data_IF_174010860271
#
_entry.id   IF_174010860271
#
_cell.length_a   1.000
_cell.length_b   1.000
_cell.length_c   1.000
_cell.angle_alpha   90.00
_cell.angle_beta   90.00
_cell.angle_gamma   90.00
#
_symmetry.space_group_name_H-M   'P 1'
#
loop_
_entity.id
_entity.type
_entity.pdbx_description
1 polymer ?
#
# COMPACT_ATOMS: atom_id res chain seq x y z
N UNK A 1 13.99 10.35 8.59
CA UNK A 1 14.64 8.94 7.50
C UNK A 1 15.73 7.99 8.31
N UNK A 2 16.20 6.65 7.56
CA UNK A 2 16.80 6.05 8.35
C UNK A 2 17.83 6.30 10.12
N UNK A 3 18.24 7.27 9.69
CA UNK A 3 19.37 7.85 10.48
C UNK A 3 19.03 8.65 12.10
N UNK A 4 17.30 8.98 12.24
CA UNK A 4 16.34 9.50 13.17
C UNK A 4 16.34 8.17 14.40
N UNK A 5 15.93 8.55 15.16
CA UNK A 5 16.35 7.79 16.64
C UNK A 5 15.13 6.64 16.45
N UNK A 6 13.87 7.05 16.11
CA UNK A 6 13.01 6.55 15.73
C UNK A 6 13.25 4.89 14.74
N UNK A 7 14.14 5.12 14.04
CA UNK A 7 14.31 4.34 12.79
C UNK A 7 15.70 3.20 13.32
N UNK A 8 15.95 3.98 14.89
CA UNK A 8 17.22 2.58 15.27
C UNK A 8 16.42 1.34 16.19
N UNK A 9 16.96 0.21 16.68
CA UNK A 9 16.24 -0.52 16.78
C UNK A 9 16.46 -0.31 18.77
N UNK A 10 15.43 -0.10 19.50
CA UNK A 10 15.11 -0.27 20.82
C UNK A 10 15.95 -1.29 21.11
N UNK A 11 16.65 -1.39 22.45
CA UNK A 11 16.90 -2.76 23.21
C UNK A 11 15.77 -3.07 23.66
N UNK A 12 15.91 -4.62 23.46
CA UNK A 12 14.81 -5.06 24.78
C UNK A 12 14.49 -5.00 25.99
N UNK A 13 13.32 -4.49 26.23
CA UNK A 13 12.88 -4.25 27.70
C UNK A 13 12.50 -5.66 28.75
N UNK A 14 13.39 -5.93 29.70
CA UNK A 14 12.77 -6.75 30.41
C UNK A 14 11.58 -6.58 31.09
N UNK A 15 10.65 -7.47 31.06
CA UNK A 15 9.19 -7.33 31.76
C UNK A 15 9.21 -8.44 32.86
N UNK A 16 8.03 -8.80 33.86
CA UNK A 16 7.86 -9.37 34.89
C UNK A 16 8.27 -10.89 34.02
N UNK A 17 7.57 -11.56 32.96
CA UNK A 17 7.59 -12.86 32.30
C UNK A 17 8.27 -13.31 30.89
N UNK A 18 8.71 -12.02 30.76
CA UNK A 18 9.67 -12.23 29.37
C UNK A 18 10.06 -11.14 28.66
N UNK A 19 10.23 -10.19 27.75
CA UNK A 19 10.78 -9.50 27.07
C UNK A 19 9.83 -8.47 26.35
N UNK A 20 10.02 -7.43 25.91
CA UNK A 20 8.84 -6.61 25.20
C UNK A 20 10.08 -5.84 24.22
N UNK A 21 9.76 -5.80 22.76
CA UNK A 21 10.25 -5.71 21.90
C UNK A 21 9.72 -4.75 20.95
N UNK A 22 10.42 -3.67 20.38
CA UNK A 22 9.90 -2.53 20.17
C UNK A 22 10.33 -2.30 18.72
N UNK A 23 9.49 -2.25 17.75
CA UNK A 23 10.12 -1.60 16.27
C UNK A 23 9.22 -0.45 15.69
N UNK A 24 9.72 0.28 14.74
CA UNK A 24 8.91 1.63 14.50
C UNK A 24 9.48 1.84 13.10
N UNK A 25 7.99 1.56 12.30
CA UNK A 25 8.11 1.88 10.52
C UNK A 25 7.60 2.59 9.73
N UNK A 26 7.98 3.46 8.85
CA UNK A 26 7.67 4.66 8.46
C UNK A 26 6.71 3.85 7.29
N UNK A 27 4.99 4.17 7.89
CA UNK A 27 4.68 3.99 7.10
C UNK A 27 4.61 4.76 5.19
N UNK A 28 4.71 6.06 5.78
CA UNK A 28 5.21 6.80 3.81
C UNK A 28 5.85 6.25 3.22
N UNK A 29 6.87 5.41 3.66
CA UNK A 29 7.45 4.13 2.72
C UNK A 29 7.11 3.02 1.94
N UNK A 30 5.49 2.96 2.15
CA UNK A 30 5.09 2.07 1.70
C UNK A 30 3.99 2.75 0.48
N UNK A 31 3.37 1.81 -0.56
CA UNK A 31 2.22 2.70 -1.54
C UNK A 31 1.02 2.68 -0.60
N UNK A 32 0.05 4.23 -0.34
CA UNK A 32 -0.96 4.26 0.16
C UNK A 32 -2.07 4.03 -0.88
N UNK A 33 -2.82 2.82 -0.29
CA UNK A 33 -3.86 1.99 -0.79
C UNK A 33 -4.88 2.93 -1.13
N UNK A 34 -5.05 4.26 -0.49
CA UNK A 34 -6.03 5.09 -0.53
C UNK A 34 -5.28 6.35 -1.84
N UNK A 35 -4.40 6.02 -2.21
CA UNK A 35 -3.84 6.91 -3.40
C UNK A 35 -4.94 6.59 -4.79
N UNK A 36 -4.99 5.76 -4.86
CA UNK A 36 -5.73 5.36 -6.66
C UNK A 36 -7.12 6.15 -6.88
N UNK A 37 -7.59 6.46 -5.52
CA UNK A 37 -9.25 7.64 -5.87
C UNK A 37 -8.28 9.10 -4.67
N UNK A 38 -8.15 10.13 -5.69
CA UNK A 38 -8.34 11.02 -4.75
C UNK A 38 -9.25 12.75 -4.94
N UNK A 39 -9.59 12.99 -3.56
CA UNK A 39 -10.61 13.87 -3.69
C UNK A 39 -12.25 13.76 -4.20
N UNK A 40 -12.28 11.94 -4.28
CA UNK A 40 -13.14 11.51 -4.92
C UNK A 40 -12.89 11.48 -6.49
N UNK A 41 -11.75 11.21 -6.84
CA UNK A 41 -11.60 11.31 -8.67
C UNK A 41 -10.49 10.18 -8.80
N UNK A 42 -10.33 9.68 -9.59
CA UNK A 42 -9.34 8.49 -10.10
C UNK A 42 -7.99 9.06 -10.07
N UNK A 43 -6.98 8.78 -9.79
CA UNK A 43 -5.66 8.78 -10.18
C UNK A 43 -4.83 7.72 -10.91
N UNK A 44 -5.17 8.28 -12.08
CA UNK A 44 -4.50 7.57 -13.34
C UNK A 44 -2.42 7.00 -12.60
N UNK A 45 -2.10 7.65 -12.51
CA UNK A 45 -0.90 7.17 -11.98
C UNK A 45 -0.71 6.28 -11.19
N UNK A 46 -1.63 6.50 -9.55
CA UNK A 46 -1.42 6.10 -8.08
C UNK A 46 -2.16 4.50 -8.85
N UNK A 47 -3.17 4.00 -9.89
CA UNK A 47 -3.55 3.17 -10.22
C UNK A 47 -2.47 2.54 -10.57
N UNK A 48 -2.01 2.62 -11.70
CA UNK A 48 -0.56 2.34 -12.75
C UNK A 48 0.60 2.04 -11.90
N UNK A 49 0.73 2.61 -10.60
CA UNK A 49 1.34 2.56 -10.17
C UNK A 49 1.59 0.58 -8.91
N UNK A 50 -0.23 1.07 -8.74
CA UNK A 50 -0.62 -0.16 -7.80
C UNK A 50 -0.42 -1.40 -8.70
N UNK A 51 -0.74 -1.42 -10.14
CA UNK A 51 -0.96 -2.44 -10.87
C UNK A 51 0.51 -3.03 -11.19
N UNK A 52 1.59 -2.35 -11.10
CA UNK A 52 3.07 -2.58 -11.37
C UNK A 52 3.31 -3.61 -10.35
N UNK A 53 2.85 -2.93 -8.93
CA UNK A 53 3.22 -3.72 -7.68
C UNK A 53 2.37 -4.85 -7.31
N UNK A 54 1.27 -4.87 -7.95
CA UNK A 54 0.08 -6.36 -7.83
C UNK A 54 0.81 -7.25 -8.81
N UNK A 55 1.47 -6.77 -10.27
CA UNK A 55 2.28 -7.78 -11.09
C UNK A 55 3.42 -8.52 -10.37
N UNK A 56 4.33 -6.70 -10.07
CA UNK A 56 5.29 -7.60 -8.83
C UNK A 56 5.45 -8.79 -8.10
N UNK A 57 3.94 -8.38 -7.33
CA UNK A 57 3.74 -9.68 -6.82
C UNK A 57 2.90 -10.87 -6.86
N UNK A 58 2.95 -11.12 -8.68
CA UNK A 58 2.22 -11.90 -8.98
C UNK A 58 0.82 -11.89 -8.78
N UNK A 59 0.36 -10.98 -8.33
CA UNK A 59 -1.43 -10.73 -8.56
C UNK A 59 -1.77 -10.10 -9.59
N UNK A 60 -3.01 -10.14 -10.06
CA UNK A 60 -4.08 -9.84 -11.03
C UNK A 60 -3.49 -8.52 -10.77
N UNK A 61 -3.09 -7.74 -11.75
CA UNK A 61 -2.93 -6.29 -11.77
C UNK A 61 -4.67 -5.46 -11.67
N UNK A 62 -5.48 -6.37 -12.80
CA UNK A 62 -6.83 -5.87 -12.87
C UNK A 62 -7.71 -5.60 -11.30
N UNK A 63 -7.21 -6.08 -10.25
CA UNK A 63 -8.07 -5.58 -9.40
C UNK A 63 -7.33 -4.79 -8.72
N UNK A 64 -6.53 -4.22 -9.62
CA UNK A 64 -7.00 -1.97 -9.25
C UNK A 64 -8.03 -1.32 -9.39
N UNK A 65 -8.53 -1.75 -10.63
CA UNK A 65 -9.93 -1.53 -10.86
C UNK A 65 -11.24 -1.91 -9.70
N UNK A 66 -11.09 -2.88 -8.89
CA UNK A 66 -11.85 -3.53 -7.91
C UNK A 66 -11.56 -2.42 -6.44
N UNK A 67 -10.48 -2.07 -6.28
CA UNK A 67 -9.69 -1.31 -4.96
C UNK A 67 -9.88 0.13 -5.98
N UNK A 68 -10.13 0.82 -7.00
CA UNK A 68 -10.81 1.94 -7.38
C UNK A 68 -12.28 1.90 -6.85
N UNK A 69 -13.18 1.44 -7.18
CA UNK A 69 -14.81 1.79 -7.13
C UNK A 69 -15.22 1.32 -5.75
N UNK A 70 -14.17 0.21 -4.67
CA UNK A 70 -14.35 0.38 -3.35
C UNK A 70 -14.18 1.69 -2.71
N UNK A 71 -12.95 2.68 -2.87
CA UNK A 71 -12.79 3.60 -2.38
C UNK A 71 -13.62 5.19 -3.21
N UNK A 72 -13.84 5.31 -4.39
CA UNK A 72 -14.67 6.33 -4.93
C UNK A 72 -16.38 6.48 -4.61
N UNK A 73 -16.46 7.95 -4.56
CA UNK A 73 -17.87 7.73 -4.01
C UNK A 73 -19.14 7.65 -4.65
N UNK A 74 -18.80 7.16 -6.18
CA UNK A 74 -20.08 6.99 -6.62
C UNK A 74 -20.54 5.18 -7.12
N UNK A 75 -21.32 4.73 -7.50
CA UNK A 75 -21.94 3.06 -7.84
C UNK A 75 -21.44 3.26 -9.24
N UNK A 76 -20.68 3.86 -10.14
CA UNK A 76 -20.48 3.24 -11.68
C UNK A 76 -18.92 2.12 -11.78
N UNK A 77 -19.42 0.82 -12.27
CA UNK A 77 -19.03 0.07 -12.25
C UNK A 77 -17.88 0.13 -13.16
N UNK A 78 -16.64 0.51 -12.58
CA UNK A 78 -15.42 0.02 -14.08
C UNK A 78 -15.26 -1.06 -14.44
N UNK A 79 -14.71 -0.99 -15.68
CA UNK A 79 -14.21 -2.34 -16.55
C UNK A 79 -13.60 -3.37 -15.51
N UNK A 80 -14.14 -4.33 -14.72
CA UNK A 80 -13.22 -4.81 -13.89
C UNK A 80 -13.20 -5.05 -12.95
N UNK A 81 -14.00 -3.56 -12.23
CA UNK A 81 -14.30 -3.40 -10.69
C UNK A 81 -15.72 -3.82 -10.42
N UNK A 82 -16.08 -3.82 -9.13
CA UNK A 82 -17.27 -4.26 -8.36
C UNK A 82 -17.53 -3.16 -7.77
N UNK A 83 -19.38 -3.02 -7.39
CA UNK A 83 -20.05 -1.88 -6.71
C UNK A 83 -21.54 -2.96 -5.91
N UNK A 84 -22.10 -2.44 -5.60
CA UNK A 84 -22.85 -2.26 -4.82
C UNK A 84 -23.71 -3.57 -4.87
N UNK A 85 -23.95 -4.03 -6.20
CA UNK A 85 -24.48 -4.96 -6.99
C UNK A 85 -23.86 -6.00 -6.69
N UNK A 86 -22.58 -6.16 -6.86
CA UNK A 86 -21.43 -7.50 -7.07
C UNK A 86 -21.82 -7.75 -5.64
N UNK A 87 -21.22 -7.09 -4.61
CA UNK A 87 -21.13 -6.92 -3.18
C UNK A 87 -22.75 -7.73 -2.01
N UNK A 88 -23.50 -7.20 -2.92
CA UNK A 88 -24.94 -7.37 -2.26
C UNK A 88 -25.45 -9.09 -2.49
N UNK A 89 -24.64 -9.71 -3.38
CA UNK A 89 -24.83 -11.08 -4.38
C UNK A 89 -24.31 -11.84 -3.68
N UNK A 90 -23.46 -11.75 -2.68
CA UNK A 90 -22.53 -12.52 -2.19
C UNK A 90 -23.76 -13.35 -1.04
N UNK A 91 -22.75 -14.45 -0.78
CA UNK A 91 -23.70 -15.40 0.20
C UNK A 91 -23.80 -14.48 1.77
N UNK A 92 -22.96 -13.87 2.55
CA UNK A 92 -22.94 -12.78 3.14
C UNK A 92 -22.88 -11.29 2.30
N UNK A 93 -24.13 -10.84 2.33
CA UNK A 93 -24.00 -9.33 1.34
C UNK A 93 -23.40 -8.22 2.80
N UNK A 94 -22.93 -7.56 1.45
CA UNK A 94 -22.30 -6.16 2.23
C UNK A 94 -22.47 -4.98 1.18
N UNK A 95 -22.21 -3.87 1.45
CA UNK A 95 -22.05 -2.81 0.56
C UNK A 95 -20.32 -2.26 0.22
N UNK A 96 -20.12 -2.02 -0.81
CA UNK A 96 -19.10 -1.21 -1.11
C UNK A 96 -18.70 0.10 0.13
N UNK A 97 -17.77 0.10 0.49
CA UNK A 97 -17.15 0.91 1.14
C UNK A 97 -17.48 2.57 0.82
N UNK A 98 -16.89 2.69 -0.76
CA UNK A 98 -17.43 4.08 -1.32
C UNK A 98 -16.37 5.37 -0.37
N UNK A 99 -15.70 4.77 0.51
CA UNK A 99 -14.81 5.60 1.51
C UNK A 99 -13.36 5.07 1.55
N UNK A 100 -11.83 6.14 1.99
CA UNK A 100 -10.72 5.86 2.21
C UNK A 100 -11.17 3.84 2.93
N UNK A 101 -9.80 3.47 2.65
CA UNK A 101 -9.39 2.22 3.81
C UNK A 101 -9.19 2.44 5.29
N UNK A 102 -9.17 2.09 5.81
CA UNK A 102 -9.11 2.02 7.45
C UNK A 102 -8.22 1.42 7.83
N UNK A 103 -7.49 0.44 7.18
CA UNK A 103 -6.41 -0.58 7.49
C UNK A 103 -6.22 -1.37 6.12
N UNK A 104 -5.15 -1.96 5.52
CA UNK A 104 -4.82 -3.00 4.64
C UNK A 104 -5.82 -3.94 4.84
N UNK A 105 -6.23 -4.55 5.57
CA UNK A 105 -6.70 -5.75 6.58
C UNK A 105 -8.69 -5.77 5.21
N UNK A 106 -9.15 -4.22 4.84
CA UNK A 106 -10.05 -4.41 4.27
C UNK A 106 -10.18 -4.60 3.17
N UNK A 107 -8.81 -4.99 2.62
CA UNK A 107 -8.70 -5.72 0.82
C UNK A 107 -9.24 -6.90 0.95
N UNK A 108 -9.38 -7.77 2.05
CA UNK A 108 -10.22 -8.56 1.95
C UNK A 108 -11.80 -8.74 1.38
N UNK A 109 -12.02 -7.61 2.04
CA UNK A 109 -13.58 -7.29 1.73
C UNK A 109 -13.68 -6.73 -0.30
N UNK A 110 -12.86 -5.95 -0.98
CA UNK A 110 -12.17 -5.93 -2.10
C UNK A 110 -12.35 -7.18 -2.99
N UNK A 111 -13.31 -7.24 -4.14
CA UNK A 111 -13.67 -8.21 -5.09
C UNK A 111 -12.07 -9.04 -5.42
N UNK A 112 -11.68 -10.20 -5.31
CA UNK A 112 -10.97 -10.53 -6.44
C UNK A 112 -9.35 -10.71 -5.20
N UNK A 113 -9.66 -10.07 -3.94
CA UNK A 113 -8.21 -10.00 -3.16
C UNK A 113 -8.24 -11.36 -2.31
N UNK A 114 -7.98 -11.97 -2.29
CA UNK A 114 -7.57 -13.52 -1.34
C UNK A 114 -6.95 -12.89 -0.07
N UNK A 115 -7.19 -13.71 0.99
CA UNK A 115 -6.11 -13.94 2.52
C UNK A 115 -4.71 -13.65 1.75
N UNK A 116 -4.21 -14.62 0.82
CA UNK A 116 -3.06 -14.79 0.55
C UNK A 116 -2.30 -13.48 -0.30
N UNK A 117 -3.37 -12.75 -1.42
CA UNK A 117 -2.87 -11.20 -2.01
C UNK A 117 -2.69 -10.71 -0.82
N UNK A 118 -3.41 -10.40 0.46
CA UNK A 118 -3.88 -9.06 1.46
C UNK A 118 -2.26 -9.54 2.09
N UNK A 119 -1.69 -10.77 2.50
CA UNK A 119 -0.47 -11.29 3.37
C UNK A 119 0.66 -10.80 2.17
N UNK A 120 0.77 -10.97 0.71
CA UNK A 120 1.70 -10.87 0.40
C UNK A 120 2.19 -9.23 -0.06
N UNK A 121 0.64 -8.22 -0.14
CA UNK A 121 1.05 -6.96 -0.10
C UNK A 121 1.31 -6.25 1.00
N UNK A 122 1.41 -6.78 2.61
CA UNK A 122 1.43 -6.18 3.45
C UNK A 122 2.69 -5.50 3.83
N UNK A 123 3.69 -5.99 3.06
CA UNK A 123 5.47 -5.26 3.31
C UNK A 123 5.57 -4.04 2.60
N UNK A 124 4.49 -4.25 1.49
CA UNK A 124 4.75 -2.69 0.06
C UNK A 124 3.50 -2.04 0.31
N UNK A 125 2.42 -1.96 1.08
CA UNK A 125 1.31 -0.81 1.40
C UNK A 125 0.85 -0.96 2.43
N UNK A 126 0.58 0.32 2.85
CA UNK A 126 -0.65 1.27 3.69
C UNK A 126 -1.69 1.89 3.71
N UNK A 127 -2.52 1.73 4.81
CA UNK A 127 -4.05 2.43 4.51
C UNK A 127 -3.86 3.24 5.13
N UNK A 128 -3.18 5.27 4.58
CA UNK A 128 -3.20 6.00 5.53
C UNK A 128 -3.99 7.31 5.16
N UNK A 129 -5.07 7.84 5.96
CA UNK A 129 -6.37 8.08 6.02
C UNK A 129 -6.79 9.89 4.63
N UNK A 130 -5.34 9.63 4.42
CA UNK A 130 -5.15 10.92 3.51
C UNK A 130 -3.95 10.44 2.59
N UNK A 131 -4.01 10.78 0.83
CA UNK A 131 -3.40 11.05 -0.01
C UNK A 131 -2.08 11.32 0.23
N UNK A 132 -0.53 10.09 0.21
CA UNK A 132 0.31 10.82 0.40
C UNK A 132 1.29 10.37 -0.85
N UNK A 133 2.75 11.09 -0.60
CA UNK A 133 3.20 10.78 -1.45
C UNK A 133 4.77 9.39 -0.67
N UNK A 134 5.64 9.01 -1.35
CA UNK A 134 6.51 7.62 -1.02
C UNK A 134 7.54 8.38 -1.10
N UNK A 135 8.05 8.20 0.35
CA UNK A 135 9.18 8.18 1.15
C UNK A 135 10.27 7.62 0.23
N UNK A 136 10.92 8.24 -0.38
CA UNK A 136 12.21 7.25 -1.02
C UNK A 136 13.57 6.70 -0.43
N UNK A 137 13.28 7.76 1.22
CA UNK A 137 14.61 7.12 1.92
C UNK A 137 13.87 6.16 2.89
N UNK A 138 12.38 5.36 2.63
CA UNK A 138 12.87 4.38 3.23
C UNK A 138 11.81 3.32 2.71
N UNK A 139 11.20 3.70 1.54
CA UNK A 139 10.58 2.87 0.89
C UNK A 139 11.61 1.35 0.28
N UNK A 140 10.54 0.18 0.19
CA UNK A 140 11.56 -0.97 -0.65
C UNK A 140 11.29 -0.67 -1.67
N UNK A 141 12.62 -1.67 -2.10
CA UNK A 141 13.14 -1.93 -3.62
C UNK A 141 11.75 -2.09 -4.69
N UNK A 142 10.83 -3.03 -4.03
CA UNK A 142 9.31 -2.59 -4.49
C UNK A 142 8.61 -1.97 -5.18
N UNK A 143 8.65 -0.91 -3.99
CA UNK A 143 7.69 0.06 -4.16
C UNK A 143 8.26 0.95 -5.02
N UNK A 144 9.49 1.35 -4.65
CA UNK A 144 10.37 2.30 -5.82
C UNK A 144 10.04 1.94 -7.16
N UNK A 145 10.44 0.49 -7.15
CA UNK A 145 10.25 -0.19 -8.79
C UNK A 145 8.69 0.34 -9.30
N UNK A 146 8.06 0.23 -8.59
CA UNK A 146 6.63 0.40 -8.79
C UNK A 146 5.83 1.69 -9.14
N UNK A 147 6.96 2.70 -8.15
CA UNK A 147 6.87 4.05 -8.52
C UNK A 147 7.79 4.52 -9.64
N UNK A 148 8.97 3.74 -10.29
CA UNK A 148 9.49 4.39 -11.07
C UNK A 148 9.40 3.88 -12.66
N UNK A 149 8.84 2.56 -12.32
CA UNK A 149 8.67 1.67 -13.78
C UNK A 149 10.39 1.68 -13.84
N UNK A 150 11.07 0.99 -13.33
CA UNK A 150 12.64 0.80 -13.35
C UNK A 150 12.88 -0.12 -12.70
N UNK A 151 14.05 -1.16 -12.99
CA UNK A 151 14.22 -2.45 -12.36
C UNK A 151 14.97 -2.26 -11.38
N UNK A 152 14.95 -3.30 -9.74
CA UNK A 152 15.89 -3.28 -9.14
C UNK A 152 17.34 -3.03 -9.54
N UNK A 153 17.85 -3.83 -10.35
CA UNK A 153 18.92 -3.46 -11.03
C UNK A 153 19.73 -1.71 -10.92
N UNK A 154 18.86 -0.69 -11.08
CA UNK A 154 18.76 0.30 -11.64
C UNK A 154 18.48 0.89 -10.33
N UNK A 155 17.71 1.07 -9.34
CA UNK A 155 17.61 1.04 -8.48
C UNK A 155 18.04 0.73 -7.10
N UNK A 156 19.57 -0.44 -7.84
CA UNK A 156 19.91 -0.65 -6.01
C UNK A 156 20.90 0.42 -5.73
N UNK A 157 22.02 1.28 -6.51
CA UNK A 157 22.75 2.41 -5.97
C UNK A 157 21.93 3.26 -5.59
N UNK A 158 20.84 3.27 -5.74
CA UNK A 158 19.90 4.53 -4.76
C UNK A 158 19.61 3.85 -3.63
N UNK A 159 19.29 2.70 -3.74
CA UNK A 159 19.42 2.21 -2.15
C UNK A 159 20.39 2.32 -1.23
N UNK A 160 21.83 1.87 -2.05
CA UNK A 160 22.88 1.87 -1.21
C UNK A 160 23.65 3.63 -1.29
N UNK A 161 23.15 4.24 -1.76
CA UNK A 161 23.42 5.59 -1.37
C UNK A 161 22.72 6.28 0.10
N UNK A 162 21.05 6.41 -0.39
CA UNK A 162 20.17 6.73 0.50
C UNK A 162 20.71 6.63 2.39
N UNK A 163 21.41 5.50 2.35
CA UNK A 163 21.80 4.66 4.10
C UNK A 163 22.98 5.78 4.02
N UNK A 164 23.94 6.18 3.79
CA UNK A 164 24.78 7.74 3.83
C UNK A 164 24.24 8.82 3.92
N UNK A 165 23.29 8.92 2.40
CA UNK A 165 23.02 10.28 2.22
C UNK A 165 21.52 10.30 1.73
N UNK A 166 20.87 10.52 2.89
CA UNK A 166 19.58 10.35 2.86
C UNK A 166 19.00 11.71 1.77
N UNK A 167 17.91 11.38 1.11
CA UNK A 167 17.87 12.64 0.18
C UNK A 167 17.01 13.84 0.96
N UNK A 168 17.23 14.70 0.89
CA UNK A 168 16.47 15.99 1.32
C UNK A 168 15.77 16.55 0.64
N UNK A 169 14.14 16.66 0.81
CA UNK A 169 13.44 18.21 0.27
C UNK A 169 14.10 18.94 -0.68
N UNK A 170 14.40 19.52 -2.14
CA UNK A 170 14.54 20.60 -2.74
C UNK A 170 13.21 21.45 -3.09
#
# INVERSE_FOLDING_TARGET
>A
HLGELWAKPLPPLPVEDGMLTFAAADAQGLFNLNNPVRNGQPSTADIAIFQRLLTAQGIDPGLSEALRDWLDPDGTVSPGGAEDIEYLSLPQPYRSANQPLQSVDELRLVKGFTAKAVKDLRSYVTALPVPTTVNVNTAPIQVLAALTNLSAAVLQPVLDSRVNQPFTDT
#
